data_IF_228100937988
#
_entry.id   IF_228100937988
#
_cell.length_a   1.000
_cell.length_b   1.000
_cell.length_c   1.000
_cell.angle_alpha   90.00
_cell.angle_beta   90.00
_cell.angle_gamma   90.00
#
_symmetry.space_group_name_H-M   'P 1'
#
loop_
_entity.id
_entity.type
_entity.pdbx_description
1 polymer ?
#
# COMPACT_ATOMS: atom_id res chain seq x y z
N UNK A 1 6.00 -29.77 12.78
CA UNK A 1 4.64 -29.05 12.92
C UNK A 1 4.32 -28.71 11.60
N UNK A 2 3.71 -29.93 10.85
CA UNK A 2 3.46 -29.66 9.48
C UNK A 2 2.31 -28.41 8.89
N UNK A 3 2.89 -28.30 7.66
CA UNK A 3 1.75 -27.14 7.10
C UNK A 3 0.77 -27.53 6.41
N UNK A 4 -0.18 -28.67 6.88
CA UNK A 4 -1.02 -29.58 5.88
C UNK A 4 -2.62 -29.18 5.85
N UNK A 5 -2.41 -28.97 7.57
CA UNK A 5 -4.01 -28.45 8.34
C UNK A 5 -4.66 -27.20 7.91
N UNK A 6 -3.85 -26.46 7.12
CA UNK A 6 -4.25 -24.50 7.26
C UNK A 6 -5.66 -24.35 6.07
N UNK A 7 -6.38 -25.55 4.94
CA UNK A 7 -6.49 -24.55 3.79
C UNK A 7 -7.97 -25.21 3.81
N UNK A 8 -8.30 -26.56 5.14
CA UNK A 8 -10.07 -26.62 4.43
C UNK A 8 -11.18 -25.94 5.48
N UNK A 9 -10.64 -25.03 5.54
CA UNK A 9 -11.93 -24.10 6.30
C UNK A 9 -12.43 -23.01 6.00
N UNK A 10 -12.44 -22.71 4.93
CA UNK A 10 -13.34 -21.79 3.91
C UNK A 10 -14.18 -21.59 2.47
N UNK A 11 -15.04 -22.50 2.70
CA UNK A 11 -15.83 -22.33 2.06
C UNK A 11 -17.34 -22.60 2.14
N UNK A 12 -17.68 -21.75 3.30
CA UNK A 12 -19.39 -22.33 3.63
C UNK A 12 -19.95 -20.95 4.72
N UNK A 13 -19.28 -19.67 4.32
CA UNK A 13 -19.68 -18.32 5.22
C UNK A 13 -19.90 -17.17 4.14
N UNK A 14 -20.30 -17.02 3.17
CA UNK A 14 -20.14 -16.16 2.00
C UNK A 14 -21.71 -16.19 1.39
N UNK A 15 -22.98 -16.34 2.27
CA UNK A 15 -24.09 -15.93 2.08
C UNK A 15 -24.96 -15.38 3.14
N UNK A 16 -24.33 -14.28 3.99
CA UNK A 16 -25.24 -13.20 4.32
C UNK A 16 -25.53 -11.82 4.07
N UNK A 17 -25.79 -11.52 3.52
CA UNK A 17 -26.08 -9.59 3.04
C UNK A 17 -26.38 -9.04 4.02
N UNK A 18 -25.88 -8.03 4.65
CA UNK A 18 -26.79 -7.34 5.86
C UNK A 18 -27.47 -6.53 5.24
N UNK A 19 -28.72 -5.95 6.30
CA UNK A 19 -30.01 -5.25 6.26
C UNK A 19 -29.49 -3.86 6.20
N UNK A 20 -30.19 -3.05 4.44
CA UNK A 20 -30.35 -1.66 4.31
C UNK A 20 -30.63 -1.36 5.87
N UNK A 21 -29.90 -0.33 5.97
CA UNK A 21 -30.40 0.54 6.48
C UNK A 21 -30.98 2.09 5.99
N UNK A 22 -32.27 2.54 5.64
CA UNK A 22 -32.56 4.05 5.32
C UNK A 22 -32.63 4.98 6.28
N UNK A 23 -32.20 5.93 5.60
CA UNK A 23 -31.86 6.72 6.49
C UNK A 23 -31.97 8.49 5.50
N UNK A 24 -33.19 9.47 6.09
CA UNK A 24 -33.84 10.43 5.84
C UNK A 24 -32.97 11.63 5.20
N UNK A 25 -33.07 11.82 4.25
CA UNK A 25 -32.50 13.21 3.82
C UNK A 25 -33.29 14.36 4.49
N UNK A 26 -32.63 15.11 5.34
CA UNK A 26 -33.09 16.85 5.72
C UNK A 26 -32.43 17.54 4.80
N UNK A 27 -32.88 18.09 4.08
CA UNK A 27 -32.16 19.34 3.20
C UNK A 27 -32.75 20.72 4.11
N UNK A 28 -31.53 21.58 4.44
CA UNK A 28 -31.59 23.16 4.67
C UNK A 28 -30.92 24.10 3.82
N UNK A 29 -31.48 24.59 3.55
CA UNK A 29 -31.12 26.02 2.58
C UNK A 29 -30.59 27.11 3.38
N UNK A 30 -29.11 27.49 2.82
CA UNK A 30 -29.05 29.38 2.99
C UNK A 30 -29.18 30.06 4.00
N UNK A 31 -28.06 30.47 4.16
CA UNK A 31 -28.36 32.43 4.65
C UNK A 31 -26.67 32.85 4.25
N UNK A 32 -26.98 33.56 3.22
CA UNK A 32 -25.92 34.80 3.20
C UNK A 32 -25.76 36.02 3.79
N UNK A 33 -25.15 36.54 4.54
CA UNK A 33 -25.05 38.16 5.23
C UNK A 33 -24.27 38.34 4.92
N UNK A 34 -23.21 39.70 4.29
CA UNK A 34 -22.32 40.35 4.14
C UNK A 34 -23.28 41.47 5.02
N UNK A 35 -21.60 41.96 5.29
CA UNK A 35 -21.74 43.25 5.93
C UNK A 35 -20.31 44.09 5.68
N UNK A 36 -20.23 45.42 5.73
CA UNK A 36 -19.53 46.06 4.97
C UNK A 36 -18.96 47.32 5.85
N UNK A 37 -17.85 47.74 5.37
CA UNK A 37 -17.11 49.09 5.61
C UNK A 37 -15.67 48.67 7.15
N UNK A 38 -14.46 49.09 6.51
CA UNK A 38 -14.09 50.39 6.57
C UNK A 38 -12.76 50.60 7.04
N UNK A 39 -12.06 51.43 6.19
CA UNK A 39 -10.53 51.59 6.29
C UNK A 39 -10.04 52.70 7.55
N UNK A 40 -9.31 52.09 8.72
CA UNK A 40 -8.39 53.07 9.24
C UNK A 40 -7.28 52.39 9.28
N UNK A 41 -6.07 53.92 8.92
CA UNK A 41 -4.67 53.44 8.79
C UNK A 41 -3.95 53.66 9.80
N UNK A 42 -3.37 53.45 10.36
CA UNK A 42 -2.49 53.63 11.44
C UNK A 42 -0.74 53.48 11.00
N UNK A 43 0.16 54.38 11.38
CA UNK A 43 1.29 54.44 10.91
C UNK A 43 2.23 53.55 11.79
N UNK A 44 2.68 52.37 11.26
CA UNK A 44 4.03 51.63 12.00
C UNK A 44 5.20 52.70 12.00
N UNK A 45 6.01 52.64 13.67
CA UNK A 45 7.34 52.98 13.19
C UNK A 45 8.43 51.85 12.56
N UNK A 46 9.01 52.52 12.14
CA UNK A 46 10.37 51.76 11.76
C UNK A 46 11.22 51.79 13.22
N UNK A 47 11.35 50.90 14.11
CA UNK A 47 12.64 50.31 14.67
C UNK A 47 13.36 49.58 14.42
N UNK A 48 14.53 49.50 14.25
CA UNK A 48 15.51 48.66 13.68
C UNK A 48 16.04 47.65 15.30
N UNK A 49 16.52 46.46 15.27
CA UNK A 49 17.44 45.74 15.96
C UNK A 49 16.23 44.59 16.81
N UNK A 50 16.39 43.53 16.20
CA UNK A 50 17.35 42.51 17.17
C UNK A 50 17.62 41.56 16.32
N UNK A 51 19.24 40.40 16.83
CA UNK A 51 19.77 39.71 16.38
C UNK A 51 19.24 38.22 16.38
N UNK A 52 19.11 37.79 15.80
CA UNK A 52 18.60 36.03 16.06
C UNK A 52 20.27 35.47 15.52
N UNK A 53 21.11 35.70 17.11
CA UNK A 53 22.08 34.31 17.33
C UNK A 53 21.12 33.21 18.04
N UNK A 54 20.79 32.42 17.00
CA UNK A 54 20.50 30.52 17.43
C UNK A 54 20.47 30.05 15.96
N UNK A 55 22.01 29.69 15.78
CA UNK A 55 21.94 28.56 14.63
C UNK A 55 21.64 26.76 14.97
N UNK A 56 20.30 26.35 15.31
CA UNK A 56 19.37 25.21 15.56
C UNK A 56 18.26 25.44 15.91
N UNK A 57 17.66 24.50 15.09
CA UNK A 57 16.04 24.45 14.44
C UNK A 57 15.95 25.09 13.31
N UNK A 58 16.85 24.70 12.17
CA UNK A 58 15.78 24.61 11.33
C UNK A 58 15.37 23.30 10.85
N UNK A 59 15.00 22.56 11.44
CA UNK A 59 14.85 21.17 10.34
C UNK A 59 14.46 21.28 9.12
N UNK A 60 15.47 21.03 8.50
CA UNK A 60 14.19 20.69 6.66
C UNK A 60 12.94 19.81 7.11
N UNK A 61 12.46 20.11 7.37
CA UNK A 61 11.19 18.71 7.09
C UNK A 61 11.18 18.57 5.56
N UNK A 62 12.30 17.52 5.25
CA UNK A 62 12.49 17.29 4.14
C UNK A 62 10.74 16.44 4.53
N UNK A 63 10.10 17.06 2.78
CA UNK A 63 8.62 16.78 2.52
C UNK A 63 9.57 14.96 2.14
N UNK A 64 9.26 14.00 2.74
CA UNK A 64 9.79 12.46 2.85
C UNK A 64 8.69 12.33 1.53
N UNK A 65 9.30 12.41 0.44
CA UNK A 65 8.54 11.74 -0.73
C UNK A 65 8.36 10.35 -0.87
N UNK A 66 7.56 9.97 -1.87
CA UNK A 66 7.46 8.93 -2.20
C UNK A 66 8.53 8.21 -3.04
N UNK A 67 9.77 8.39 -2.41
CA UNK A 67 11.18 8.18 -3.27
C UNK A 67 11.31 6.48 -2.34
N UNK A 68 11.15 5.59 -2.75
CA UNK A 68 11.67 4.31 -2.34
C UNK A 68 12.79 4.22 -3.21
N UNK A 69 13.90 3.32 -2.50
CA UNK A 69 15.22 3.42 -3.13
C UNK A 69 15.07 1.97 -3.16
N UNK A 70 16.47 1.39 -4.26
CA UNK A 70 16.97 -0.49 -4.42
C UNK A 70 17.19 -0.62 -3.00
N UNK A 71 17.77 0.37 -2.30
CA UNK A 71 18.67 -0.30 -1.37
C UNK A 71 17.47 -0.54 0.15
N UNK A 72 16.28 0.53 0.26
CA UNK A 72 15.59 -0.06 0.90
C UNK A 72 14.65 -1.06 0.75
N UNK A 73 14.49 -1.49 -0.67
CA UNK A 73 13.83 -2.70 -1.31
C UNK A 73 15.21 -4.16 -0.63
N UNK A 74 16.30 -4.14 -0.89
CA UNK A 74 17.21 -4.75 -0.74
C UNK A 74 17.41 -5.65 1.04
N UNK A 75 17.11 -3.84 1.71
CA UNK A 75 17.43 -4.20 3.23
C UNK A 75 15.94 -5.32 3.24
N UNK A 76 14.81 -5.07 2.97
CA UNK A 76 13.33 -5.61 2.56
C UNK A 76 13.62 -6.83 2.53
N UNK A 77 14.05 -7.44 1.36
CA UNK A 77 13.88 -8.22 0.18
C UNK A 77 15.30 -8.55 -0.15
N UNK A 78 16.38 -8.90 0.38
CA UNK A 78 17.58 -9.25 0.51
C UNK A 78 17.82 -10.15 -1.17
N UNK A 79 17.37 -11.01 -1.35
CA UNK A 79 17.08 -11.77 -2.68
C UNK A 79 17.13 -11.15 -3.92
N UNK A 80 16.20 -9.95 -3.92
CA UNK A 80 16.44 -8.62 -5.38
C UNK A 80 17.48 -7.84 -5.44
N UNK A 81 18.23 -8.40 -4.13
CA UNK A 81 19.84 -7.60 -4.81
C UNK A 81 20.25 -8.36 -5.93
N UNK A 82 20.03 -9.62 -6.31
CA UNK A 82 20.42 -10.29 -7.63
C UNK A 82 19.67 -10.44 -8.69
N UNK A 83 20.72 -9.88 -9.60
CA UNK A 83 19.70 -9.95 -10.96
C UNK A 83 18.66 -11.18 -11.58
N UNK A 84 17.66 -10.26 -11.62
CA UNK A 84 16.50 -11.38 -12.32
C UNK A 84 17.41 -13.04 -13.58
N UNK A 85 18.47 -12.80 -13.80
CA UNK A 85 19.41 -13.36 -15.16
C UNK A 85 19.58 -15.08 -13.73
N UNK A 86 19.94 -14.23 -12.69
CA UNK A 86 20.54 -15.53 -11.83
C UNK A 86 19.32 -16.03 -11.11
N UNK A 87 18.83 -15.00 -10.72
CA UNK A 87 17.30 -15.71 -9.50
C UNK A 87 16.10 -16.01 -10.28
N UNK A 88 15.92 -15.72 -11.43
CA UNK A 88 14.63 -16.15 -12.13
C UNK A 88 14.02 -17.29 -12.20
N UNK A 89 12.85 -17.98 -12.30
CA UNK A 89 12.62 -19.26 -12.46
C UNK A 89 12.56 -19.62 -13.92
N UNK A 90 13.66 -20.91 -14.31
CA UNK A 90 13.76 -21.09 -15.48
C UNK A 90 12.15 -21.39 -16.34
N UNK A 91 10.89 -21.60 -15.44
CA UNK A 91 10.20 -21.94 -16.36
C UNK A 91 9.28 -20.51 -16.34
N UNK A 92 9.27 -19.28 -15.55
CA UNK A 92 8.89 -17.87 -15.30
C UNK A 92 9.84 -16.99 -15.37
N UNK A 93 10.49 -16.87 -16.09
CA UNK A 93 12.14 -16.03 -16.65
C UNK A 93 11.48 -14.15 -16.34
N UNK A 94 10.04 -14.06 -17.04
CA UNK A 94 9.42 -12.74 -17.16
C UNK A 94 9.27 -11.89 -15.14
N UNK A 95 8.75 -13.36 -14.74
CA UNK A 95 7.90 -12.29 -13.51
C UNK A 95 8.96 -11.91 -12.85
N UNK A 96 10.24 -12.17 -12.28
CA UNK A 96 11.13 -11.73 -11.59
C UNK A 96 11.53 -10.13 -11.86
N UNK A 97 11.55 -9.63 -10.46
CA UNK A 97 12.07 -8.08 -10.52
C UNK A 97 12.96 -7.94 -9.73
N UNK A 98 13.90 -7.34 -10.03
CA UNK A 98 14.99 -6.96 -9.29
C UNK A 98 14.87 -5.57 -8.26
N UNK A 99 15.86 -5.07 -7.35
CA UNK A 99 15.17 -3.99 -6.42
C UNK A 99 15.26 -2.58 -7.07
N UNK A 100 15.77 -2.28 -8.02
CA UNK A 100 15.76 -1.44 -9.00
C UNK A 100 14.49 -0.74 -9.78
N UNK A 101 14.12 -2.05 -10.29
CA UNK A 101 12.66 -2.53 -10.94
C UNK A 101 11.71 -2.14 -9.69
N UNK A 102 11.50 -2.74 -8.78
CA UNK A 102 11.06 -2.57 -7.71
C UNK A 102 10.55 -1.31 -6.79
N UNK A 103 12.03 -1.08 -6.62
CA UNK A 103 11.70 0.79 -6.24
C UNK A 103 10.81 1.76 -7.11
N UNK A 104 11.25 1.53 -8.62
CA UNK A 104 10.95 2.55 -9.17
C UNK A 104 9.05 2.07 -9.29
N UNK A 105 9.14 1.30 -9.25
CA UNK A 105 7.41 1.25 -9.77
C UNK A 105 6.58 1.11 -8.10
N UNK A 106 7.12 0.43 -8.14
CA UNK A 106 6.33 0.54 -5.99
C UNK A 106 6.15 2.39 -5.73
N UNK A 107 7.11 2.75 -5.87
CA UNK A 107 7.05 4.74 -5.76
C UNK A 107 5.88 5.52 -6.37
N UNK A 108 6.23 4.68 -8.03
CA UNK A 108 4.58 5.26 -8.86
C UNK A 108 3.48 4.83 -8.28
N UNK A 109 3.46 3.22 -7.92
CA UNK A 109 2.14 2.92 -7.01
C UNK A 109 1.65 3.80 -6.36
N UNK A 110 2.48 3.96 -5.09
CA UNK A 110 2.35 4.83 -4.14
C UNK A 110 1.95 6.80 -4.70
N UNK A 111 2.48 7.10 -5.87
CA UNK A 111 1.99 8.20 -6.02
C UNK A 111 0.71 8.49 -6.68
N UNK A 112 0.46 7.32 -7.22
CA UNK A 112 -0.92 6.82 -8.34
C UNK A 112 -1.91 6.81 -6.93
N UNK A 113 -2.04 6.27 -6.25
CA UNK A 113 -2.93 5.54 -4.80
C UNK A 113 -2.73 6.56 -3.93
N UNK A 114 -1.77 7.55 -3.52
CA UNK A 114 -1.79 8.34 -2.62
C UNK A 114 -0.82 7.74 -1.49
N UNK A 115 -0.63 7.42 -1.47
CA UNK A 115 0.40 6.23 -0.09
C UNK A 115 1.33 6.99 0.59
N UNK A 116 1.03 7.64 1.53
CA UNK A 116 2.29 8.39 2.06
C UNK A 116 2.76 8.41 3.23
N UNK A 117 1.79 7.81 3.95
CA UNK A 117 2.19 7.43 5.15
C UNK A 117 3.78 6.19 5.17
N UNK A 118 4.76 6.54 5.44
CA UNK A 118 5.72 5.39 5.83
C UNK A 118 5.47 4.08 6.58
N UNK A 119 4.70 4.29 7.52
CA UNK A 119 3.90 3.31 7.90
C UNK A 119 3.12 2.04 6.61
N UNK A 120 1.80 2.68 6.00
CA UNK A 120 1.39 2.08 5.42
C UNK A 120 2.30 1.82 4.12
N UNK A 121 3.35 2.51 3.55
CA UNK A 121 4.08 1.90 2.54
C UNK A 121 4.86 0.61 2.96
N UNK A 122 5.41 1.25 4.67
CA UNK A 122 6.13 -0.44 4.81
C UNK A 122 5.33 -1.49 4.86
N UNK A 123 4.04 -1.18 5.21
CA UNK A 123 3.16 -2.54 5.43
C UNK A 123 1.96 -3.37 4.07
N UNK A 124 2.88 -2.23 2.91
CA UNK A 124 2.29 -2.49 1.58
C UNK A 124 3.66 -3.64 0.76
N UNK A 125 4.92 -2.83 1.09
CA UNK A 125 6.17 -3.36 0.67
C UNK A 125 6.74 -4.71 1.25
N UNK A 126 6.02 -4.56 2.43
CA UNK A 126 6.62 -6.26 3.83
C UNK A 126 5.38 -7.13 3.05
N UNK A 127 4.42 -6.90 2.78
CA UNK A 127 3.03 -8.00 2.10
C UNK A 127 3.88 -8.41 0.88
N UNK A 128 4.21 -7.28 -0.11
CA UNK A 128 4.30 -8.08 -1.27
C UNK A 128 5.66 -8.76 -1.47
N UNK A 129 6.72 -8.60 -0.22
CA UNK A 129 8.03 -8.76 -0.69
C UNK A 129 7.68 -10.30 0.28
N UNK A 130 7.05 -10.41 0.97
CA UNK A 130 6.92 -11.67 1.58
C UNK A 130 6.06 -12.64 0.22
N UNK A 131 4.86 -12.72 -0.25
CA UNK A 131 3.67 -13.07 -0.94
C UNK A 131 4.50 -13.30 -2.13
N UNK A 132 5.19 -12.14 -2.99
CA UNK A 132 5.97 -12.70 -3.64
C UNK A 132 7.40 -13.45 -3.96
N UNK A 133 7.46 -13.74 -2.42
CA UNK A 133 8.78 -14.73 -2.52
C UNK A 133 9.77 -13.43 -3.00
N UNK A 134 10.13 -12.38 -2.04
CA UNK A 134 10.64 -11.04 -2.34
C UNK A 134 10.72 -10.73 -3.82
N UNK A 135 9.50 -10.56 -4.72
CA UNK A 135 9.59 -10.27 -6.20
C UNK A 135 9.98 -11.19 -7.42
N UNK A 136 10.05 -12.24 -6.66
CA UNK A 136 10.61 -13.76 -7.48
C UNK A 136 9.57 -13.69 -8.75
N UNK A 137 8.40 -13.90 -8.12
CA UNK A 137 7.13 -14.58 -8.74
C UNK A 137 5.90 -12.83 -8.41
N UNK A 138 4.96 -12.85 -9.54
CA UNK A 138 3.87 -12.00 -9.80
C UNK A 138 2.60 -12.67 -9.88
N UNK A 139 2.95 -14.10 -9.74
CA UNK A 139 1.61 -15.17 -10.06
C UNK A 139 1.78 -16.12 -9.06
N UNK A 140 0.51 -16.47 -8.86
CA UNK A 140 0.41 -17.69 -7.16
C UNK A 140 1.17 -18.93 -8.36
N UNK A 141 1.99 -19.72 -7.51
CA UNK A 141 2.67 -21.21 -8.01
C UNK A 141 1.73 -22.39 -7.66
N UNK A 142 2.21 -23.61 -8.46
CA UNK A 142 1.82 -24.77 -8.24
C UNK A 142 1.71 -25.46 -6.93
N UNK A 143 0.09 -25.94 -6.63
CA UNK A 143 -0.75 -26.27 -7.04
C UNK A 143 -1.54 -24.73 -8.02
N UNK A 144 -1.48 -23.53 -7.21
CA UNK A 144 -1.76 -22.42 -7.40
C UNK A 144 -3.26 -21.99 -7.52
N UNK A 145 -3.62 -20.66 -7.69
CA UNK A 145 -5.05 -20.65 -7.76
C UNK A 145 -5.11 -19.74 -9.34
N UNK A 146 -5.36 -20.48 -10.29
CA UNK A 146 -5.46 -19.22 -11.41
C UNK A 146 -6.40 -17.81 -11.23
N UNK A 147 -5.24 -16.97 -12.11
CA UNK A 147 -6.18 -15.69 -11.50
C UNK A 147 -5.28 -14.81 -10.02
N UNK A 148 -5.07 -15.84 -9.42
CA UNK A 148 -4.19 -15.58 -8.18
C UNK A 148 -2.64 -14.82 -8.54
N UNK A 149 -2.74 -13.14 -8.42
CA UNK A 149 -1.01 -12.44 -8.78
C UNK A 149 -1.39 -11.41 -8.14
N UNK A 150 -0.40 -10.50 -8.69
CA UNK A 150 0.33 -9.33 -8.52
C UNK A 150 0.43 -8.97 -7.35
N UNK A 151 1.49 -8.04 -7.02
CA UNK A 151 2.48 -8.35 -5.87
C UNK A 151 2.41 -8.02 -4.81
N UNK A 152 1.08 -7.98 -4.64
CA UNK A 152 0.15 -8.05 -3.01
C UNK A 152 -0.23 -9.95 -2.94
N UNK A 153 0.10 -10.44 -3.83
CA UNK A 153 -0.54 -11.98 -3.90
C UNK A 153 -2.01 -12.01 -3.76
N UNK A 154 -2.76 -11.00 -4.49
CA UNK A 154 -4.16 -10.93 -4.10
C UNK A 154 -5.44 -11.79 -4.94
N UNK A 155 -6.47 -12.38 -4.65
CA UNK A 155 -7.23 -13.38 -4.77
C UNK A 155 -7.74 -12.69 -6.41
N UNK A 156 -8.19 -14.03 -7.09
CA UNK A 156 -8.77 -13.65 -8.49
C UNK A 156 -9.81 -12.84 -8.81
N UNK A 157 -10.77 -12.59 -7.24
CA UNK A 157 -11.78 -12.00 -7.11
C UNK A 157 -11.31 -10.38 -7.14
N UNK A 158 -9.97 -9.72 -6.62
CA UNK A 158 -9.61 -8.62 -6.19
C UNK A 158 -8.84 -7.86 -7.53
N UNK A 159 -8.54 -8.92 -7.99
CA UNK A 159 -7.89 -8.67 -9.60
C UNK A 159 -8.72 -8.45 -10.62
N UNK A 160 -10.10 -9.06 -10.49
CA UNK A 160 -10.95 -8.65 -11.37
C UNK A 160 -11.71 -7.57 -10.91
N UNK A 161 -11.84 -6.84 -9.72
CA UNK A 161 -12.26 -5.27 -8.98
C UNK A 161 -10.95 -4.26 -9.82
N UNK A 162 -9.74 -4.77 -9.38
CA UNK A 162 -8.72 -3.79 -9.39
C UNK A 162 -8.73 -3.88 -11.12
N UNK A 163 -8.38 -5.12 -12.23
CA UNK A 163 -8.93 -4.29 -13.62
C UNK A 163 -10.17 -3.74 -13.70
N UNK A 164 -11.21 -3.99 -13.58
CA UNK A 164 -12.33 -2.42 -13.58
C UNK A 164 -11.67 -1.26 -13.07
N UNK A 165 -11.01 -1.11 -12.04
CA UNK A 165 -10.69 0.46 -11.81
C UNK A 165 -9.86 0.91 -12.85
N UNK A 166 -9.02 0.13 -13.16
CA UNK A 166 -7.73 0.77 -14.30
C UNK A 166 -8.47 0.87 -15.91
N UNK A 167 -10.00 0.15 -15.70
CA UNK A 167 -11.10 -0.19 -17.44
C UNK A 167 -10.39 -1.29 -18.16
N UNK A 168 -9.33 -2.05 -17.76
CA UNK A 168 -9.15 -3.14 -18.36
C UNK A 168 -10.02 -4.55 -18.27
N UNK A 169 -10.25 -4.64 -19.74
CA UNK A 169 -11.53 -5.82 -19.87
C UNK A 169 -11.34 -6.99 -18.67
N UNK A 170 -12.06 -7.42 -18.43
CA UNK A 170 -12.21 -8.71 -16.93
C UNK A 170 -12.62 -9.87 -17.92
N UNK A 171 -12.14 -10.91 -18.03
CA UNK A 171 -12.36 -12.10 -18.60
C UNK A 171 -13.32 -13.12 -17.58
N UNK A 172 -14.12 -14.03 -18.11
CA UNK A 172 -14.44 -15.01 -17.75
C UNK A 172 -13.36 -16.11 -17.12
N UNK A 173 -12.37 -15.97 -17.66
CA UNK A 173 -10.89 -17.04 -17.15
C UNK A 173 -9.95 -16.21 -16.45
N UNK A 174 -9.93 -16.05 -15.19
CA UNK A 174 -9.49 -15.31 -14.18
C UNK A 174 -7.78 -14.94 -14.22
N UNK A 175 -7.40 -16.23 -15.53
CA UNK A 175 -5.81 -15.98 -15.42
C UNK A 175 -6.01 -15.33 -16.48
N UNK A 176 -6.95 -15.00 -17.42
CA UNK A 176 -6.55 -14.17 -18.57
C UNK A 176 -6.64 -12.51 -18.00
N UNK A 177 -7.30 -12.42 -16.92
CA UNK A 177 -7.73 -11.38 -16.42
C UNK A 177 -5.90 -10.70 -15.72
N UNK A 178 -5.17 -11.61 -14.99
CA UNK A 178 -4.34 -11.75 -14.35
C UNK A 178 -3.23 -11.62 -15.69
N UNK A 179 -3.36 -12.33 -16.39
CA UNK A 179 -2.06 -11.86 -17.51
C UNK A 179 -2.66 -10.20 -18.14
N UNK A 180 -3.52 -9.71 -18.36
CA UNK A 180 -3.39 -8.72 -18.38
C UNK A 180 -2.58 -7.19 -17.70
N UNK A 181 -2.99 -8.08 -16.12
CA UNK A 181 -2.52 -7.26 -15.16
C UNK A 181 -0.97 -6.92 -14.85
N UNK A 182 -0.42 -8.39 -14.84
CA UNK A 182 1.10 -8.46 -14.97
C UNK A 182 1.77 -8.08 -16.30
N UNK A 183 1.38 -7.72 -17.29
CA UNK A 183 2.03 -7.52 -18.65
C UNK A 183 2.22 -6.32 -18.23
N UNK A 184 1.70 -5.51 -18.20
CA UNK A 184 1.68 -3.81 -17.42
C UNK A 184 2.53 -3.61 -15.98
N UNK A 185 3.53 -3.39 -15.83
CA UNK A 185 4.50 -3.26 -14.57
C UNK A 185 3.71 -1.81 -13.62
N UNK A 186 3.55 -1.07 -13.74
CA UNK A 186 2.78 -0.40 -13.05
C UNK A 186 1.03 -0.63 -12.93
N UNK A 187 0.64 -1.60 -13.64
CA UNK A 187 -0.75 -2.56 -12.91
C UNK A 187 -0.12 -3.34 -11.93
N UNK A 188 0.73 -4.43 -12.68
CA UNK A 188 1.70 -5.64 -11.47
C UNK A 188 2.31 -5.24 -10.04
N UNK A 189 3.15 -3.52 -9.87
CA UNK A 189 3.08 -2.93 -8.76
C UNK A 189 2.28 -2.32 -8.12
N UNK A 190 1.02 -1.70 -9.21
CA UNK A 190 0.10 -1.25 -8.53
C UNK A 190 -0.96 -1.03 -7.26
N UNK A 191 -0.84 -2.97 -7.64
CA UNK A 191 -1.99 -3.81 -7.10
C UNK A 191 -2.07 -3.63 -5.41
N UNK A 192 -0.83 -3.45 -4.96
CA UNK A 192 -0.94 -3.26 -3.24
C UNK A 192 -1.18 -2.50 -2.59
N UNK A 193 -0.64 -1.19 -3.31
CA UNK A 193 -1.29 0.40 -2.85
C UNK A 193 -2.74 0.34 -3.48
N UNK A 194 -3.46 -0.49 -4.59
CA UNK A 194 -4.69 -0.32 -4.70
C UNK A 194 -5.56 -0.95 -3.65
N UNK A 195 -5.35 -2.09 -3.63
CA UNK A 195 -5.66 -3.29 -2.17
C UNK A 195 -6.00 -2.07 -1.22
N UNK A 196 -4.76 -1.66 -0.28
CA UNK A 196 -4.52 -1.13 0.35
C UNK A 196 -5.61 0.57 0.73
N UNK A 197 -6.20 1.33 -0.31
CA UNK A 197 -6.63 2.36 -0.64
C UNK A 197 -7.88 2.42 -0.84
N UNK A 198 -8.64 1.15 -1.54
CA UNK A 198 -9.77 0.56 -2.02
C UNK A 198 -10.40 -0.46 -1.23
N UNK A 199 -9.75 -1.32 -0.61
CA UNK A 199 -10.27 -2.15 0.05
C UNK A 199 -10.35 -2.46 1.79
N UNK A 200 -9.56 -1.66 2.16
CA UNK A 200 -8.99 -0.86 3.80
C UNK A 200 -10.08 -0.50 4.00
N UNK A 201 -10.86 -0.17 4.89
CA UNK A 201 -11.65 0.75 5.56
C UNK A 201 -10.11 2.11 6.20
N UNK A 202 -11.37 3.24 6.62
CA UNK A 202 -10.68 4.16 6.81
C UNK A 202 -10.04 3.83 8.33
N UNK A 203 -10.99 3.52 9.43
CA UNK A 203 -10.21 2.91 10.59
C UNK A 203 -9.14 1.94 10.69
N UNK A 204 -9.15 0.71 9.62
CA UNK A 204 -7.69 -0.30 9.59
C UNK A 204 -6.43 1.26 9.19
N UNK A 205 -6.58 1.93 7.85
CA UNK A 205 -5.42 3.23 7.06
C UNK A 205 -5.62 3.66 8.55
N UNK A 206 -6.16 3.99 9.10
CA UNK A 206 -5.61 5.07 10.32
C UNK A 206 -5.03 4.60 11.49
N UNK A 207 -5.18 3.45 12.12
CA UNK A 207 -4.74 2.30 12.81
C UNK A 207 -3.50 2.06 12.34
N UNK A 208 -3.31 1.65 10.99
CA UNK A 208 -1.88 0.86 10.40
C UNK A 208 -0.67 2.00 10.12
N UNK A 209 -1.83 3.80 10.24
CA UNK A 209 -0.57 5.02 10.23
C UNK A 209 0.20 5.47 11.56
N UNK A 210 -0.18 4.37 12.51
CA UNK A 210 0.30 5.03 13.39
C UNK A 210 1.38 4.29 13.55
N UNK A 211 2.16 3.23 12.90
CA UNK A 211 3.21 2.43 12.69
C UNK A 211 3.47 1.47 13.76
N UNK A 212 2.57 1.08 14.82
CA UNK A 212 2.35 0.38 15.65
C UNK A 212 2.50 -1.18 14.96
N UNK A 213 2.59 -2.07 16.00
CA UNK A 213 2.53 -3.81 15.70
C UNK A 213 0.75 -3.57 15.62
N UNK A 214 -0.07 -3.22 16.62
CA UNK A 214 -1.16 -3.66 16.47
C UNK A 214 -2.01 -3.09 15.60
N UNK A 215 -1.34 -1.76 15.01
CA UNK A 215 -1.88 -1.17 13.78
C UNK A 215 -1.83 -1.88 12.27
N UNK A 216 -0.84 -2.56 12.46
CA UNK A 216 -0.01 -3.45 11.20
C UNK A 216 -1.08 -4.44 11.09
N UNK A 217 -1.42 -4.99 12.61
CA UNK A 217 -2.16 -6.65 13.27
C UNK A 217 -3.08 -6.51 12.65
N UNK A 218 -3.75 -5.18 12.86
CA UNK A 218 -5.41 -5.03 12.43
C UNK A 218 -5.61 -4.94 10.51
N UNK A 219 -4.30 -4.04 9.70
CA UNK A 219 -4.21 -4.84 8.69
C UNK A 219 -4.39 -5.61 7.90
N UNK A 220 -3.47 -6.66 8.86
CA UNK A 220 -3.13 -8.32 8.02
C UNK A 220 -4.72 -8.72 8.36
N UNK A 221 -4.89 -8.59 9.43
CA UNK A 221 -6.64 -9.95 9.84
C UNK A 221 -7.97 -9.11 9.53
N UNK A 222 -8.03 -7.31 9.44
CA UNK A 222 -9.68 -6.92 9.32
C UNK A 222 -9.22 -6.56 7.53
N UNK A 223 -8.18 -6.37 7.25
CA UNK A 223 -8.34 -5.79 5.69
C UNK A 223 -7.67 -6.97 4.54
N UNK A 224 -6.67 -7.56 5.03
CA UNK A 224 -6.33 -8.39 3.96
C UNK A 224 -6.74 -9.90 4.35
N UNK A 225 -7.27 -9.97 5.73
CA UNK A 225 -8.10 -11.18 6.32
C UNK A 225 -7.59 -12.46 6.08
N UNK A 226 -5.96 -12.23 6.76
CA UNK A 226 -4.78 -13.29 7.04
C UNK A 226 -4.26 -12.84 8.24
N UNK A 227 -3.58 -14.05 8.45
CA UNK A 227 -3.32 -14.21 10.16
C UNK A 227 -2.02 -13.40 10.00
N UNK A 228 -1.77 -13.05 11.42
CA UNK A 228 -0.38 -12.64 11.90
C UNK A 228 0.92 -13.79 12.34
N UNK A 229 1.44 -13.83 11.36
CA UNK A 229 2.43 -14.89 11.47
C UNK A 229 4.40 -14.17 11.76
N UNK A 230 4.88 -14.70 12.40
CA UNK A 230 5.86 -14.37 12.94
C UNK A 230 7.19 -13.98 11.43
N UNK A 231 6.46 -14.52 10.00
CA UNK A 231 7.20 -14.77 9.12
C UNK A 231 7.17 -12.80 8.18
N UNK A 232 5.67 -13.20 8.91
CA UNK A 232 5.22 -11.71 8.15
C UNK A 232 5.25 -10.49 8.97
N UNK A 233 5.77 -10.39 10.09
CA UNK A 233 6.10 -9.62 11.18
C UNK A 233 7.54 -9.20 10.87
N UNK A 234 8.28 -10.39 10.75
CA UNK A 234 9.63 -9.94 10.17
C UNK A 234 10.17 -9.58 9.35
N UNK A 235 9.08 -9.43 8.15
CA UNK A 235 9.67 -8.16 6.77
C UNK A 235 8.43 -7.21 7.18
N UNK A 236 7.57 -7.02 7.85
CA UNK A 236 7.12 -6.15 8.09
C UNK A 236 7.94 -5.32 9.31
N UNK A 237 9.00 -5.39 10.14
CA UNK A 237 9.93 -4.86 11.00
C UNK A 237 11.04 -4.54 9.94
N UNK A 238 11.69 -4.89 9.24
CA UNK A 238 12.66 -5.02 8.02
C UNK A 238 11.89 -3.66 7.29
N UNK A 239 10.81 -3.83 6.64
CA UNK A 239 10.32 -2.63 6.25
C UNK A 239 10.15 -1.07 7.05
N UNK A 240 9.73 -1.76 7.87
CA UNK A 240 9.77 0.18 9.12
C UNK A 240 11.29 0.82 9.02
N UNK A 241 11.96 -0.41 9.39
CA UNK A 241 13.20 -0.20 10.11
C UNK A 241 14.17 0.49 8.18
N UNK A 242 14.18 -0.32 7.10
CA UNK A 242 14.03 0.60 5.70
C UNK A 242 13.52 1.84 5.73
N UNK A 243 12.52 2.24 5.82
CA UNK A 243 11.82 3.09 5.44
C UNK A 243 12.23 4.27 6.95
N UNK A 244 12.00 4.62 8.35
CA UNK A 244 12.56 4.86 9.15
C UNK A 244 11.30 5.17 9.85
N UNK A 245 10.35 3.91 9.26
CA UNK A 245 9.06 5.00 10.27
C UNK A 245 9.62 4.97 11.68
N UNK A 246 8.75 6.04 12.15
CA UNK A 246 8.63 6.05 14.15
C UNK A 246 7.33 6.05 13.96
N UNK A 247 8.23 4.63 15.15
CA UNK A 247 6.59 4.33 16.01
C UNK A 247 6.41 5.13 17.35
N UNK A 248 4.93 5.04 17.43
CA UNK A 248 4.24 6.19 18.22
C UNK A 248 3.76 5.31 19.33
#
# INVERSE_FOLDING_TARGET
MDTYTYLHRRTTEYERLPPTFDVPLHSRPMQRTGLSTSRLGIDIPVMLLDQCENPSVCCPSTLRGTSITAQQIIAIAPSSAQSCTNRADKNAPTECADAEKVATNIAKSFDKYQVTSPAEQAAVISLMALESVEFLYNRNKSPGVPGQGTRNMQSPAFNSKYAQSLNVAVSSDPAQTLDKLVDNPEWDFGSGAWFLTTQCTADVRSALQAGSETGWERYITQCVQTQVTDKRKEYWQKAVQALGVQSS
#
